data_IF_657570583064
#
_entry.id   IF_657570583064
#
_cell.length_a   1.000
_cell.length_b   1.000
_cell.length_c   1.000
_cell.angle_alpha   90.00
_cell.angle_beta   90.00
_cell.angle_gamma   90.00
#
_symmetry.space_group_name_H-M   'P 1'
#
loop_
_entity.id
_entity.type
_entity.pdbx_description
1 polymer ?
#
# COMPACT_ATOMS: atom_id res chain seq x y z
N UNK A 1 -2.62 5.52 -21.23
CA UNK A 1 -3.27 5.24 -22.06
C UNK A 1 -3.44 3.71 -22.04
N UNK A 2 -2.39 2.83 -21.52
CA UNK A 2 -2.62 0.98 -21.05
C UNK A 2 -3.63 0.98 -20.58
N UNK A 3 -4.18 1.38 -20.04
CA UNK A 3 -5.43 1.28 -19.19
C UNK A 3 -6.65 1.29 -19.65
N UNK A 4 -6.99 2.14 -21.48
CA UNK A 4 -7.96 2.39 -21.95
C UNK A 4 -7.85 1.67 -23.05
N UNK A 5 -6.97 0.85 -23.45
CA UNK A 5 -6.78 0.33 -24.83
C UNK A 5 -6.62 -1.36 -24.93
N UNK A 6 -7.88 -1.88 -25.18
CA UNK A 6 -7.50 -3.32 -25.73
C UNK A 6 -7.20 -2.83 -27.08
N UNK A 7 -5.94 -3.68 -27.48
CA UNK A 7 -5.41 -3.75 -29.06
C UNK A 7 -4.85 -5.55 -29.32
N UNK A 8 -5.63 -5.81 -30.19
CA UNK A 8 -5.42 -7.16 -31.02
C UNK A 8 -4.85 -6.59 -31.97
N UNK A 9 -3.66 -7.29 -32.50
CA UNK A 9 -3.02 -7.44 -33.60
C UNK A 9 -2.75 -8.61 -34.50
N UNK A 10 -2.80 -8.69 -35.74
CA UNK A 10 -2.33 -10.37 -36.48
C UNK A 10 -1.46 -9.66 -37.07
N UNK A 11 -0.24 -10.29 -37.28
CA UNK A 11 0.90 -9.64 -38.08
C UNK A 11 1.43 -11.09 -38.48
N UNK A 12 2.28 -10.96 -39.78
CA UNK A 12 2.98 -12.31 -40.66
C UNK A 12 4.42 -11.59 -41.06
N UNK A 13 5.25 -12.36 -40.34
CA UNK A 13 6.66 -12.16 -40.83
C UNK A 13 7.49 -13.07 -40.91
N UNK A 14 7.94 -13.46 -42.14
CA UNK A 14 9.14 -14.14 -42.39
C UNK A 14 9.98 -15.08 -41.93
N UNK A 15 10.22 -13.66 -41.11
CA UNK A 15 11.84 -14.16 -39.80
C UNK A 15 11.62 -13.54 -38.79
N UNK A 16 11.10 -14.49 -38.10
CA UNK A 16 10.58 -13.81 -36.61
C UNK A 16 11.92 -14.54 -35.54
N UNK A 17 12.48 -13.71 -34.71
CA UNK A 17 12.87 -14.61 -33.44
C UNK A 17 12.19 -14.14 -32.31
N UNK A 18 12.50 -15.09 -31.25
CA UNK A 18 11.60 -15.07 -29.85
C UNK A 18 12.80 -15.00 -28.56
N UNK A 19 12.21 -14.43 -27.62
CA UNK A 19 12.83 -13.94 -26.39
C UNK A 19 13.22 -15.56 -25.92
N UNK A 20 12.09 -16.75 -25.95
CA UNK A 20 12.38 -17.80 -24.90
C UNK A 20 11.18 -19.35 -25.97
N UNK A 21 11.82 -20.16 -25.47
CA UNK A 21 11.06 -21.34 -25.71
C UNK A 21 9.28 -20.97 -26.16
N UNK A 22 9.26 -20.52 -25.22
CA UNK A 22 7.55 -20.36 -24.72
C UNK A 22 6.63 -19.36 -25.84
N UNK A 23 7.88 -18.17 -26.53
CA UNK A 23 7.32 -17.60 -27.79
C UNK A 23 6.98 -16.31 -27.58
N UNK A 24 6.74 -16.11 -26.07
CA UNK A 24 5.65 -14.77 -25.45
C UNK A 24 6.16 -13.22 -26.34
N UNK A 25 7.30 -13.63 -25.92
CA UNK A 25 7.73 -11.83 -26.87
C UNK A 25 8.54 -12.18 -28.57
N UNK A 26 8.44 -11.11 -29.16
CA UNK A 26 9.17 -10.93 -30.40
C UNK A 26 10.36 -9.98 -30.08
N UNK A 27 12.02 -10.72 -30.62
CA UNK A 27 12.83 -9.34 -29.61
C UNK A 27 13.53 -8.98 -31.42
N UNK A 28 12.60 -8.80 -32.63
CA UNK A 28 13.36 -8.11 -33.58
C UNK A 28 12.67 -7.06 -33.98
N UNK A 29 13.57 -5.98 -33.75
CA UNK A 29 13.79 -4.28 -33.54
C UNK A 29 12.52 -4.26 -35.40
N UNK A 30 12.85 -4.93 -36.40
CA UNK A 30 12.14 -4.32 -37.25
C UNK A 30 10.56 -4.55 -37.15
N UNK A 31 10.23 -5.72 -36.55
CA UNK A 31 8.57 -5.42 -36.20
C UNK A 31 8.02 -4.76 -35.34
N UNK A 32 8.89 -4.13 -33.99
CA UNK A 32 8.77 -2.92 -33.48
C UNK A 32 8.00 -1.92 -33.91
N UNK A 33 9.29 -1.45 -35.07
CA UNK A 33 9.20 -0.19 -35.68
C UNK A 33 8.31 -0.41 -36.65
N UNK A 34 7.88 -1.64 -37.46
CA UNK A 34 6.97 -1.10 -38.60
C UNK A 34 5.31 -0.98 -37.88
N UNK A 35 5.13 -1.61 -36.79
CA UNK A 35 3.84 -1.76 -36.35
C UNK A 35 4.18 -0.52 -35.58
N UNK A 36 5.10 0.10 -35.12
CA UNK A 36 4.55 1.55 -34.43
C UNK A 36 4.67 2.88 -35.73
N UNK A 37 5.47 2.60 -37.02
CA UNK A 37 4.91 3.54 -37.71
C UNK A 37 3.54 3.49 -38.58
N UNK A 38 3.16 2.22 -38.67
CA UNK A 38 1.93 1.54 -39.11
C UNK A 38 0.58 1.96 -38.22
N UNK A 39 0.86 1.94 -37.06
CA UNK A 39 -0.14 2.50 -35.63
C UNK A 39 0.04 3.83 -36.08
N UNK A 40 0.55 4.95 -35.82
CA UNK A 40 1.13 5.98 -35.72
C UNK A 40 0.36 6.34 -37.34
N UNK A 41 0.62 6.40 -38.30
CA UNK A 41 -0.03 6.39 -39.22
C UNK A 41 -1.57 6.34 -39.44
N UNK A 42 -2.08 5.17 -39.08
CA UNK A 42 -3.64 4.88 -39.28
C UNK A 42 -4.44 5.76 -38.11
N UNK A 43 -3.71 5.60 -36.74
CA UNK A 43 -4.48 7.06 -35.94
C UNK A 43 -4.72 8.06 -35.94
N UNK A 44 -3.67 8.59 -36.92
CA UNK A 44 -3.63 9.69 -37.24
C UNK A 44 -4.79 9.77 -38.05
N UNK A 45 -4.68 9.36 -39.46
CA UNK A 45 -6.00 9.25 -40.34
C UNK A 45 -7.40 8.86 -39.44
N UNK A 46 -7.29 8.15 -38.41
CA UNK A 46 -8.02 8.07 -37.82
C UNK A 46 -8.87 8.82 -36.63
N UNK A 47 -8.03 9.63 -36.19
CA UNK A 47 -8.62 10.73 -35.33
C UNK A 47 -8.98 11.94 -36.68
N UNK A 48 -8.46 12.10 -37.63
CA UNK A 48 -9.18 13.01 -38.37
C UNK A 48 -10.36 12.65 -39.24
N UNK A 49 -10.25 12.11 -39.06
CA UNK A 49 -11.75 11.22 -39.63
C UNK A 49 -12.72 11.17 -38.87
N UNK A 50 -12.65 10.76 -37.59
CA UNK A 50 -13.56 10.64 -36.21
C UNK A 50 -13.19 11.88 -34.92
N UNK A 51 -13.27 12.69 -35.53
CA UNK A 51 -12.80 13.86 -34.15
C UNK A 51 -13.90 13.58 -33.29
N UNK A 52 -14.67 13.04 -33.12
CA UNK A 52 -15.92 13.45 -31.94
C UNK A 52 -15.19 12.03 -31.08
N UNK A 53 -14.97 10.87 -31.65
CA UNK A 53 -14.55 9.37 -31.16
C UNK A 53 -12.97 9.97 -30.84
N UNK A 54 -12.34 10.52 -31.26
CA UNK A 54 -11.13 11.03 -30.82
C UNK A 54 -11.09 11.82 -29.51
N UNK A 55 -12.16 12.81 -29.23
CA UNK A 55 -12.24 13.62 -28.49
C UNK A 55 -12.96 12.95 -26.92
N UNK A 56 -13.66 11.42 -27.09
CA UNK A 56 -13.83 10.68 -26.12
C UNK A 56 -13.06 9.75 -25.82
N UNK A 57 -11.83 9.40 -26.79
CA UNK A 57 -10.79 8.77 -26.26
C UNK A 57 -9.70 9.05 -25.30
N UNK A 58 -9.56 10.75 -25.82
CA UNK A 58 -8.66 11.49 -25.30
C UNK A 58 -8.96 11.86 -24.14
N UNK A 59 -10.17 12.48 -23.77
CA UNK A 59 -11.25 12.89 -22.47
C UNK A 59 -11.11 11.33 -21.41
N UNK A 60 -10.99 10.40 -21.60
CA UNK A 60 -10.56 8.72 -20.89
C UNK A 60 -9.39 8.95 -20.69
N UNK A 61 -8.31 8.86 -21.76
CA UNK A 61 -6.92 8.89 -21.32
C UNK A 61 -6.64 9.99 -20.16
N UNK A 62 -7.04 11.02 -20.37
CA UNK A 62 -6.83 12.17 -19.51
C UNK A 62 -7.78 11.87 -18.07
N UNK A 63 -8.28 11.23 -17.58
CA UNK A 63 -9.32 10.96 -16.69
C UNK A 63 -8.54 9.88 -16.15
N UNK A 64 -8.53 9.03 -16.48
CA UNK A 64 -6.82 7.72 -16.30
C UNK A 64 -6.27 8.75 -15.91
N UNK A 65 -5.42 9.72 -16.41
CA UNK A 65 -3.88 10.19 -16.23
C UNK A 65 -4.17 10.94 -14.78
N UNK A 66 -5.55 11.51 -14.38
CA UNK A 66 -5.46 12.34 -13.08
C UNK A 66 -5.90 11.55 -12.17
N UNK A 67 -6.59 10.37 -12.53
CA UNK A 67 -6.83 9.55 -11.04
C UNK A 67 -5.66 8.85 -10.69
N UNK A 68 -4.80 8.21 -11.66
CA UNK A 68 -3.42 7.82 -11.75
C UNK A 68 -2.62 8.77 -10.43
N UNK A 69 -2.48 9.93 -11.05
CA UNK A 69 -1.75 11.24 -10.42
C UNK A 69 -2.12 11.60 -9.18
N UNK A 70 -3.19 11.47 -8.76
CA UNK A 70 -4.10 11.81 -7.34
C UNK A 70 -3.73 10.86 -6.78
N UNK A 71 -3.91 9.17 -7.32
CA UNK A 71 -4.27 8.10 -6.13
C UNK A 71 -1.90 8.16 -5.88
N UNK A 72 -1.19 8.12 -6.25
CA UNK A 72 -0.04 8.30 -6.60
C UNK A 72 0.20 9.43 -5.29
N UNK A 73 -0.43 10.78 -5.46
CA UNK A 73 0.16 12.05 -4.70
C UNK A 73 -0.57 11.37 -3.51
N UNK A 74 -1.65 11.04 -3.26
CA UNK A 74 -2.19 10.65 -1.87
C UNK A 74 -1.66 9.62 -0.98
N UNK A 75 -1.14 8.68 -1.75
CA UNK A 75 0.18 7.41 -1.63
C UNK A 75 1.62 7.97 -0.84
N UNK A 76 2.04 9.04 -1.38
CA UNK A 76 3.13 9.66 -1.13
C UNK A 76 2.70 10.79 -0.59
N UNK A 77 1.74 11.10 0.32
CA UNK A 77 1.51 12.32 0.96
C UNK A 77 1.58 11.24 2.79
N UNK A 78 0.37 10.22 2.31
CA UNK A 78 0.38 9.15 3.54
C UNK A 78 1.81 8.25 4.09
N UNK A 79 2.82 7.81 2.96
CA UNK A 79 4.03 7.60 3.38
C UNK A 79 4.77 8.89 4.22
N UNK A 80 4.86 9.98 3.73
CA UNK A 80 5.57 11.11 3.86
C UNK A 80 4.65 11.46 5.53
N UNK A 81 3.58 11.51 5.93
CA UNK A 81 3.10 11.12 7.56
C UNK A 81 3.48 10.21 8.13
N UNK A 82 3.30 8.85 8.03
CA UNK A 82 3.87 7.87 8.38
C UNK A 82 5.56 8.22 8.89
N UNK A 83 6.31 8.43 8.10
CA UNK A 83 7.64 8.30 8.12
C UNK A 83 8.03 9.26 9.30
N UNK A 84 7.40 10.91 9.14
CA UNK A 84 7.38 11.40 10.15
C UNK A 84 7.21 11.08 11.70
N UNK A 85 6.04 10.89 11.37
CA UNK A 85 5.06 10.12 12.94
C UNK A 85 6.09 9.37 13.48
N UNK A 86 6.41 8.12 12.55
CA UNK A 86 7.76 7.30 13.11
C UNK A 86 8.81 7.78 14.11
N UNK A 87 9.38 9.05 12.91
CA UNK A 87 10.60 9.49 13.44
C UNK A 87 10.52 10.74 14.43
N UNK A 88 9.15 11.20 14.71
CA UNK A 88 9.63 12.27 15.59
C UNK A 88 8.44 11.58 17.12
N UNK A 89 7.83 10.20 17.39
CA UNK A 89 7.26 9.77 18.34
C UNK A 89 7.23 8.28 18.57
N UNK A 90 8.52 8.83 19.52
CA UNK A 90 9.21 7.49 20.70
C UNK A 90 7.85 7.06 21.46
N UNK A 91 6.80 7.67 21.93
CA UNK A 91 5.56 7.82 22.68
C UNK A 91 4.21 7.79 21.57
N UNK A 92 3.94 6.77 22.25
CA UNK A 92 2.55 6.15 22.26
C UNK A 92 1.77 6.48 23.11
N UNK A 93 1.10 7.36 23.34
CA UNK A 93 0.14 7.87 24.58
C UNK A 93 -0.69 6.64 25.02
N UNK A 94 0.03 6.88 26.38
CA UNK A 94 -0.41 5.34 27.25
C UNK A 94 -0.23 3.99 26.88
N UNK A 95 0.81 3.83 26.16
CA UNK A 95 1.41 2.49 25.90
C UNK A 95 2.29 2.42 26.83
N UNK A 96 1.99 1.38 27.85
CA UNK A 96 3.44 0.68 28.89
C UNK A 96 3.92 -0.89 28.69
N UNK A 97 5.20 -0.13 27.78
CA UNK A 97 6.05 -1.64 27.40
C UNK A 97 6.27 -2.24 28.12
N UNK A 98 6.60 -3.70 28.23
CA UNK A 98 7.33 -4.47 28.83
C UNK A 98 8.84 -4.40 28.51
N UNK A 99 9.56 -5.51 29.50
CA UNK A 99 11.24 -5.44 29.98
C UNK A 99 12.04 -6.00 29.15
N UNK A 100 11.71 -7.02 29.04
CA UNK A 100 11.87 -7.74 27.88
C UNK A 100 12.50 -7.44 26.85
N UNK A 101 12.91 -7.47 26.22
CA UNK A 101 13.39 -7.38 24.61
C UNK A 101 13.27 -8.51 23.24
N UNK A 102 13.03 -9.77 24.26
CA UNK A 102 12.67 -10.80 23.49
C UNK A 102 11.86 -10.77 22.90
N UNK A 103 11.31 -10.61 21.49
CA UNK A 103 10.22 -10.86 20.63
C UNK A 103 9.30 -11.95 20.87
N UNK A 104 10.34 -12.86 20.92
CA UNK A 104 9.68 -14.59 20.82
C UNK A 104 8.87 -14.90 22.58
N UNK A 105 8.70 -13.93 23.67
CA UNK A 105 8.64 -13.70 24.96
C UNK A 105 7.60 -12.76 25.00
N UNK A 106 7.32 -11.91 24.37
CA UNK A 106 6.60 -10.66 24.32
C UNK A 106 5.44 -10.91 24.64
N UNK A 107 4.29 -10.16 24.79
CA UNK A 107 2.83 -10.05 24.45
C UNK A 107 2.23 -8.69 24.91
N UNK A 108 1.42 -8.87 23.81
CA UNK A 108 0.56 -7.15 23.87
C UNK A 108 -1.10 -7.76 24.31
N UNK A 109 -0.79 -6.97 25.21
CA UNK A 109 -2.57 -6.85 25.75
C UNK A 109 -2.97 -5.36 25.52
N UNK A 110 -4.58 -5.39 24.25
CA UNK A 110 -4.61 -4.69 24.06
C UNK A 110 -6.31 -4.49 25.02
N UNK A 111 -6.54 -3.48 25.69
CA UNK A 111 -7.79 -3.46 26.74
C UNK A 111 -8.69 -2.41 26.04
N UNK A 112 -10.39 -2.14 26.50
CA UNK A 112 -11.09 -1.91 26.19
C UNK A 112 -11.19 -0.13 27.10
N UNK A 113 -10.55 0.83 27.23
CA UNK A 113 -10.11 2.16 27.76
C UNK A 113 -9.28 2.24 29.17
N UNK A 114 -9.26 3.17 29.77
CA UNK A 114 -8.59 3.51 30.91
C UNK A 114 -8.46 2.36 32.33
N UNK A 115 -9.91 2.23 32.37
CA UNK A 115 -10.18 1.25 33.68
C UNK A 115 -9.55 -0.38 33.84
N UNK A 116 -10.08 -0.76 32.04
CA UNK A 116 -9.47 -2.48 31.75
C UNK A 116 -7.97 -1.69 32.25
N UNK A 117 -7.05 -0.98 31.52
CA UNK A 117 -5.72 -0.81 31.89
C UNK A 117 -5.23 -0.64 32.99
N UNK A 118 -5.97 -0.32 34.07
CA UNK A 118 -5.90 0.26 35.38
C UNK A 118 -5.61 -1.19 35.81
N UNK A 119 -6.38 -2.04 35.80
CA UNK A 119 -6.48 -3.33 36.62
C UNK A 119 -5.54 -4.24 35.78
N UNK A 120 -5.21 -4.05 34.35
CA UNK A 120 -4.46 -5.07 33.71
C UNK A 120 -2.90 -4.66 34.19
N UNK A 121 -2.93 -3.22 34.70
CA UNK A 121 -0.87 -3.12 34.81
C UNK A 121 -1.01 -3.14 36.29
N UNK A 122 -1.65 -3.80 36.98
CA UNK A 122 -1.61 -4.36 37.74
C UNK A 122 -1.12 -5.84 38.26
N UNK A 123 -2.14 -6.32 37.25
CA UNK A 123 -2.25 -7.81 37.39
C UNK A 123 -1.35 -8.55 36.41
N UNK A 124 -0.69 -7.90 35.48
CA UNK A 124 0.34 -8.17 34.49
C UNK A 124 1.72 -8.48 34.90
N UNK A 125 2.06 -9.26 34.36
CA UNK A 125 3.95 -9.64 34.53
C UNK A 125 4.62 -8.59 33.48
N UNK A 126 5.30 -7.67 34.60
CA UNK A 126 6.12 -6.25 33.59
C UNK A 126 7.41 -6.98 33.05
N UNK A 127 7.42 -8.20 32.95
CA UNK A 127 8.69 -8.58 32.41
C UNK A 127 8.84 -9.13 31.00
N UNK A 128 7.34 -9.36 30.90
CA UNK A 128 6.78 -9.55 29.31
C UNK A 128 5.85 -9.25 28.58
N UNK A 129 4.82 -8.67 29.52
CA UNK A 129 3.71 -8.14 29.12
C UNK A 129 3.37 -6.76 28.94
N UNK A 130 3.41 -5.96 27.78
CA UNK A 130 2.75 -5.14 27.45
C UNK A 130 1.14 -4.64 27.45
N UNK A 131 1.23 -3.50 27.64
CA UNK A 131 -0.42 -3.00 27.61
C UNK A 131 -0.69 -1.55 26.51
N UNK A 132 -1.74 -1.70 25.82
CA UNK A 132 -2.13 -0.66 24.84
C UNK A 132 -3.90 -0.49 25.30
N UNK A 133 -4.15 0.24 25.76
CA UNK A 133 -5.54 0.88 25.57
C UNK A 133 -6.26 1.29 24.17
N UNK A 134 -7.29 0.84 24.10
CA UNK A 134 -7.89 1.16 22.82
C UNK A 134 -9.23 2.37 23.32
N UNK A 135 -9.66 3.60 22.51
CA UNK A 135 -10.63 4.49 23.08
C UNK A 135 -11.35 4.76 22.40
N UNK A 136 -13.26 4.94 22.08
CA UNK A 136 -13.84 5.26 21.15
C UNK A 136 -14.32 3.97 20.05
N UNK A 137 -14.96 4.57 19.26
CA UNK A 137 -15.21 3.89 18.48
C UNK A 137 -14.16 3.97 17.32
N UNK A 138 -13.50 2.42 16.96
CA UNK A 138 -12.06 1.92 15.78
C UNK A 138 -12.87 2.00 14.63
N UNK A 139 -12.37 2.62 13.94
CA UNK A 139 -12.31 2.71 12.32
C UNK A 139 -12.66 0.83 11.99
N UNK A 140 -13.57 1.08 11.00
CA UNK A 140 -13.67 0.09 10.30
C UNK A 140 -13.19 -0.32 9.46
N UNK A 141 -11.33 -0.94 9.26
CA UNK A 141 -10.68 -0.54 8.11
C UNK A 141 -11.13 -1.36 7.04
N UNK A 142 -11.71 -2.14 7.10
CA UNK A 142 -12.28 -3.51 5.77
C UNK A 142 -13.08 -2.34 5.37
N UNK A 143 -13.63 -1.54 5.70
CA UNK A 143 -14.68 -0.24 4.77
C UNK A 143 -14.39 0.93 4.24
N UNK A 144 -12.54 1.03 5.35
CA UNK A 144 -12.40 2.70 4.70
C UNK A 144 -11.35 2.44 3.68
N UNK A 145 -10.61 3.76 3.11
CA UNK A 145 -10.05 4.14 2.67
C UNK A 145 -8.42 4.16 3.43
N UNK A 146 -7.68 4.38 2.87
CA UNK A 146 -6.13 4.21 3.33
C UNK A 146 -6.01 5.64 3.96
N UNK A 147 -6.92 6.59 3.41
CA UNK A 147 -6.16 8.13 3.97
C UNK A 147 -7.14 8.00 5.39
N UNK A 148 -8.23 7.52 5.33
CA UNK A 148 -8.62 7.26 6.46
C UNK A 148 -8.29 6.26 7.58
N UNK A 149 -8.16 5.17 7.37
CA UNK A 149 -7.08 4.78 7.90
C UNK A 149 -5.81 5.18 8.78
N UNK A 150 -5.23 5.57 8.42
CA UNK A 150 -4.03 6.27 8.26
C UNK A 150 -4.33 7.64 9.22
N UNK A 151 -5.22 8.03 9.33
CA UNK A 151 -5.40 9.25 10.35
C UNK A 151 -6.15 9.10 11.46
N UNK A 152 -6.61 7.61 11.72
CA UNK A 152 -7.08 7.29 13.27
C UNK A 152 -5.51 6.87 13.75
N UNK A 153 -5.47 7.58 14.95
CA UNK A 153 -4.93 7.61 15.89
C UNK A 153 -4.14 6.56 16.46
N UNK A 154 -5.80 5.95 16.61
CA UNK A 154 -5.30 4.13 17.52
C UNK A 154 -4.97 3.37 16.41
N UNK A 155 -4.74 3.39 14.86
CA UNK A 155 -4.24 2.33 13.74
C UNK A 155 -2.92 2.97 14.02
N UNK A 156 -2.18 4.01 13.72
CA UNK A 156 -1.15 4.85 13.87
C UNK A 156 -0.25 3.71 15.41
N UNK A 157 -1.15 3.89 16.45
CA UNK A 157 0.10 3.83 17.27
C UNK A 157 -0.49 2.07 17.41
N UNK A 158 -1.12 1.33 17.13
CA UNK A 158 -0.77 -0.14 17.22
C UNK A 158 0.30 -0.03 16.05
N UNK A 159 0.06 0.12 14.85
CA UNK A 159 1.06 0.16 14.11
C UNK A 159 2.79 0.07 14.58
N UNK A 160 2.75 1.10 15.14
CA UNK A 160 4.08 1.47 15.94
C UNK A 160 4.52 0.84 16.83
N UNK A 161 3.59 0.47 17.89
CA UNK A 161 3.62 -0.29 18.66
C UNK A 161 3.80 -1.96 18.17
N UNK A 162 3.31 -2.37 17.31
CA UNK A 162 4.01 -3.50 16.24
C UNK A 162 5.04 -3.95 16.11
N UNK A 163 5.55 -2.68 15.72
CA UNK A 163 6.80 -2.57 15.20
C UNK A 163 7.68 -2.57 13.47
N UNK A 164 5.98 -3.59 13.08
CA UNK A 164 6.50 -4.18 11.57
C UNK A 164 6.38 -3.60 10.40
N UNK A 165 5.73 -2.43 10.86
CA UNK A 165 6.08 -1.45 9.54
C UNK A 165 4.57 -1.40 8.76
N UNK A 166 4.44 -1.12 7.91
CA UNK A 166 3.01 -1.13 6.67
C UNK A 166 3.46 -1.25 5.76
N UNK A 167 3.14 -2.48 4.56
CA UNK A 167 3.20 -2.35 3.02
C UNK A 167 2.53 -1.47 2.43
N UNK A 168 3.18 -0.29 2.32
CA UNK A 168 1.91 0.73 1.13
C UNK A 168 2.96 0.82 -0.07
N UNK A 169 2.44 -0.60 -1.30
CA UNK A 169 2.99 -1.55 -2.34
C UNK A 169 3.00 0.04 -3.19
N UNK A 170 4.62 0.03 -3.33
CA UNK A 170 4.97 0.71 -5.06
C UNK A 170 6.80 0.67 -4.80
N UNK A 171 7.31 0.14 -5.68
CA UNK A 171 9.04 -0.18 -6.24
C UNK A 171 10.03 0.93 -6.10
N UNK A 172 9.51 2.35 -5.12
CA UNK A 172 10.17 3.71 -5.38
C UNK A 172 10.67 4.33 -3.94
N UNK A 173 10.57 4.17 -2.70
CA UNK A 173 11.54 3.89 -1.52
C UNK A 173 11.93 3.30 -0.70
N UNK A 174 13.30 2.78 -0.53
CA UNK A 174 13.88 2.07 0.11
C UNK A 174 14.13 2.41 1.36
N UNK A 175 13.45 3.51 1.91
CA UNK A 175 14.29 4.79 3.24
C UNK A 175 12.76 4.62 4.43
N UNK A 176 11.74 3.85 3.78
CA UNK A 176 10.60 3.86 4.33
C UNK A 176 10.38 2.41 5.21
N UNK A 177 10.22 2.31 6.95
CA UNK A 177 9.97 0.91 6.96
C UNK A 177 8.64 0.22 5.88
N UNK A 178 9.39 -0.35 5.06
CA UNK A 178 8.67 -1.49 4.45
C UNK A 178 8.44 -2.37 5.64
N UNK A 179 6.87 -3.44 5.30
CA UNK A 179 6.54 -3.98 6.24
C UNK A 179 7.41 -4.98 6.51
N UNK A 180 8.16 -5.32 7.72
CA UNK A 180 8.98 -6.44 7.36
C UNK A 180 8.54 -7.04 9.14
N UNK A 181 8.16 -8.09 8.49
CA UNK A 181 7.46 -9.63 9.69
C UNK A 181 8.21 -9.52 11.24
N UNK A 182 9.75 -10.07 10.37
CA UNK A 182 10.96 -9.96 11.53
C UNK A 182 10.80 -8.89 12.35
N UNK A 183 10.64 -7.26 12.05
CA UNK A 183 10.74 -6.27 12.97
C UNK A 183 9.41 -6.48 13.63
N UNK A 184 8.20 -7.59 13.94
CA UNK A 184 7.58 -8.13 14.74
C UNK A 184 7.90 -7.79 16.45
N UNK A 185 7.39 -6.87 17.17
CA UNK A 185 7.44 -6.74 18.59
C UNK A 185 7.46 -7.58 19.92
N UNK A 186 6.21 -8.22 19.26
CA UNK A 186 5.11 -8.92 20.05
C UNK A 186 5.15 -10.51 18.95
N UNK A 187 5.12 -11.68 19.93
CA UNK A 187 4.56 -13.13 19.47
C UNK A 187 3.20 -13.62 19.84
N UNK A 188 2.52 -12.51 20.62
CA UNK A 188 1.19 -12.90 20.74
C UNK A 188 0.35 -11.62 21.65
N UNK A 189 -0.90 -11.23 21.17
CA UNK A 189 -1.69 -10.49 21.03
C UNK A 189 -2.59 -11.01 21.49
N UNK A 190 -3.57 -10.44 22.60
CA UNK A 190 -4.64 -10.44 23.51
C UNK A 190 -5.76 -9.22 23.48
N UNK A 191 -6.77 -9.33 23.36
CA UNK A 191 -7.56 -8.28 22.88
C UNK A 191 -8.71 -8.94 24.68
N UNK A 192 -8.63 -8.02 25.32
CA UNK A 192 -9.21 -7.90 26.28
C UNK A 192 -10.49 -6.60 26.53
N UNK A 193 -11.71 -7.44 26.34
CA UNK A 193 -12.80 -6.72 26.56
C UNK A 193 -13.66 -7.13 27.98
N UNK A 194 -13.88 -6.19 28.38
CA UNK A 194 -14.59 -6.00 29.68
C UNK A 194 -16.10 -6.81 29.38
N UNK A 195 -16.62 -7.36 30.45
CA UNK A 195 -17.78 -8.26 29.69
C UNK A 195 -19.31 -6.93 30.10
#
# INVERSE_FOLDING_TARGET
VQDCLVYVSSSFSTRTSYENQTKKAITNKFVSQAMTDFLKHYLEVYFLEKPEEAQKICQQVLVNKQSREHAEKTRQSIKKTLSTQIDLANRVQKFVDCRTKDASRRELYIVEGDSAMGAVKQSRDSEYQAIMPIRGKILNCLKADYARIFKSDVIVDLIKVMGCGVELGGKHNKELATFNLDNLRFNNCLLYTSP
#
